data_IF_181473584109
#
_entry.id   IF_181473584109
#
_cell.length_a   1.000
_cell.length_b   1.000
_cell.length_c   1.000
_cell.angle_alpha   90.00
_cell.angle_beta   90.00
_cell.angle_gamma   90.00
#
_symmetry.space_group_name_H-M   'P 1'
#
loop_
_entity.id
_entity.type
_entity.pdbx_description
1 polymer ?
#
# COMPACT_ATOMS: atom_id res chain seq x y z
N UNK A 1 13.52 -1.38 -10.80
CA UNK A 1 13.93 -0.14 -11.28
C UNK A 1 14.91 -0.06 -12.87
N UNK A 2 15.87 -0.58 -13.07
CA UNK A 2 15.78 0.03 -14.55
C UNK A 2 15.17 -0.75 -15.59
N UNK A 3 14.85 -1.34 -15.63
CA UNK A 3 13.80 -1.50 -16.83
C UNK A 3 12.79 -0.45 -16.33
N UNK A 4 12.11 -0.16 -15.11
CA UNK A 4 10.99 1.15 -15.47
C UNK A 4 11.71 2.33 -15.87
N UNK A 5 12.94 2.84 -15.69
CA UNK A 5 13.74 3.92 -16.25
C UNK A 5 13.30 3.73 -17.64
N UNK A 6 13.80 2.35 -18.06
CA UNK A 6 14.37 2.07 -19.64
C UNK A 6 12.81 2.63 -20.21
N UNK A 7 11.69 2.02 -19.52
CA UNK A 7 10.16 2.66 -20.11
C UNK A 7 10.03 3.93 -19.99
N UNK A 8 10.30 4.93 -19.14
CA UNK A 8 10.07 6.14 -18.86
C UNK A 8 10.85 6.66 -20.23
N UNK A 9 12.19 6.20 -20.32
CA UNK A 9 13.17 7.13 -21.02
C UNK A 9 13.07 6.88 -22.90
N UNK A 10 12.63 5.78 -22.88
CA UNK A 10 11.60 5.50 -24.47
C UNK A 10 10.61 6.09 -24.37
N UNK A 11 9.57 6.01 -23.62
CA UNK A 11 8.16 6.88 -23.53
C UNK A 11 8.80 8.26 -24.35
N UNK A 12 9.45 8.85 -23.31
CA UNK A 12 10.38 10.26 -23.63
C UNK A 12 10.54 10.78 -25.04
N UNK A 13 11.81 9.80 -25.17
CA UNK A 13 12.14 9.83 -26.70
C UNK A 13 11.81 9.85 -27.93
N UNK A 14 10.94 9.58 -27.70
CA UNK A 14 9.43 8.66 -28.55
C UNK A 14 8.24 10.22 -28.54
N UNK A 15 8.44 10.70 -27.49
CA UNK A 15 6.96 11.72 -27.29
C UNK A 15 6.06 10.88 -26.96
N UNK A 16 6.03 9.94 -26.47
CA UNK A 16 4.85 8.82 -25.82
C UNK A 16 4.10 9.05 -24.98
N UNK A 17 3.00 9.08 -24.09
CA UNK A 17 3.00 8.93 -22.95
C UNK A 17 2.71 7.63 -21.87
N UNK A 18 3.17 7.21 -21.11
CA UNK A 18 3.55 6.61 -20.15
C UNK A 18 2.90 6.78 -19.00
N UNK A 19 1.68 6.33 -18.45
CA UNK A 19 0.80 6.57 -17.45
C UNK A 19 0.89 5.10 -16.27
N UNK A 20 0.79 5.39 -15.22
CA UNK A 20 0.47 4.59 -14.08
C UNK A 20 -0.63 4.46 -13.54
N UNK A 21 -1.80 3.44 -13.80
CA UNK A 21 -2.81 3.34 -13.01
C UNK A 21 -3.04 3.13 -11.45
N UNK A 22 -2.91 4.25 -10.75
CA UNK A 22 -2.68 4.56 -9.22
C UNK A 22 -4.13 5.59 -9.20
N UNK A 23 -5.37 3.88 -9.37
CA UNK A 23 -6.64 4.93 -9.92
C UNK A 23 -6.93 4.86 -8.07
N UNK A 24 -6.51 4.97 -7.10
CA UNK A 24 -7.03 5.61 -5.86
C UNK A 24 -6.60 7.30 -5.53
N UNK A 25 -5.79 7.34 -6.24
CA UNK A 25 -5.54 8.81 -6.45
C UNK A 25 -6.81 9.82 -6.59
N UNK A 26 -7.73 9.05 -7.75
CA UNK A 26 -8.82 9.61 -8.53
C UNK A 26 -10.24 9.00 -8.05
N UNK A 27 -9.95 8.64 -6.68
CA UNK A 27 -11.05 8.32 -6.10
C UNK A 27 -11.50 9.87 -5.40
N UNK A 28 -13.56 10.25 -5.35
CA UNK A 28 -13.49 10.94 -4.98
C UNK A 28 -12.84 11.31 -3.05
N UNK A 29 -13.49 10.16 -2.30
CA UNK A 29 -13.23 10.38 -1.32
C UNK A 29 -11.35 10.66 -1.02
N UNK A 30 -10.49 9.88 -1.95
CA UNK A 30 -8.85 10.32 -1.53
C UNK A 30 -8.54 12.33 -1.76
N UNK A 31 -9.52 11.96 -2.85
CA UNK A 31 -9.02 13.92 -3.36
C UNK A 31 -9.61 15.04 -2.72
N UNK A 32 -10.91 14.24 -2.04
CA UNK A 32 -11.59 15.33 -0.61
C UNK A 32 -11.11 15.18 0.67
N UNK A 33 -10.27 13.93 1.39
CA UNK A 33 -9.48 13.87 1.85
C UNK A 33 -7.68 14.20 1.48
N UNK A 34 -7.30 14.23 0.65
CA UNK A 34 -6.03 15.53 0.42
C UNK A 34 -6.17 16.85 0.73
N UNK A 35 -7.65 17.66 -0.03
CA UNK A 35 -8.16 18.69 0.00
C UNK A 35 -7.95 19.46 1.54
N UNK A 36 -8.63 18.62 2.23
CA UNK A 36 -9.05 18.76 3.95
C UNK A 36 -7.21 18.50 4.38
N UNK A 37 -6.05 17.57 4.37
CA UNK A 37 -5.25 17.92 4.72
C UNK A 37 -4.28 18.91 4.43
N UNK A 38 -4.16 19.28 3.13
CA UNK A 38 -3.77 20.25 2.17
C UNK A 38 -4.19 21.76 3.35
N UNK A 39 -5.69 21.97 3.13
CA UNK A 39 -5.89 23.33 4.34
C UNK A 39 -5.48 22.82 5.43
N UNK A 40 -4.55 22.02 5.88
CA UNK A 40 -4.48 21.91 7.62
C UNK A 40 -5.56 21.80 8.53
N UNK A 41 -6.51 20.86 8.03
CA UNK A 41 -7.57 20.16 8.79
C UNK A 41 -7.25 19.21 10.12
N UNK A 42 -6.23 18.55 9.46
CA UNK A 42 -5.23 17.33 10.04
C UNK A 42 -4.10 18.09 11.44
N UNK A 43 -4.03 19.41 10.81
CA UNK A 43 -3.12 19.32 11.66
C UNK A 43 -1.73 18.97 10.46
N UNK A 44 -0.34 18.61 12.24
CA UNK A 44 1.17 17.88 12.07
C UNK A 44 0.40 16.37 11.73
N UNK A 45 0.44 15.91 10.76
CA UNK A 45 0.22 14.53 10.44
C UNK A 45 1.23 13.91 10.95
N UNK A 46 1.88 12.97 11.84
CA UNK A 46 3.15 12.24 12.77
C UNK A 46 2.48 10.62 12.83
N UNK A 47 1.79 10.21 12.44
CA UNK A 47 1.18 8.81 12.53
C UNK A 47 0.30 8.78 11.46
N UNK A 48 0.72 7.90 9.94
CA UNK A 48 0.19 7.08 9.32
C UNK A 48 -0.30 5.50 9.13
N UNK A 49 -0.90 5.01 8.91
CA UNK A 49 -1.06 3.17 8.32
C UNK A 49 -1.74 3.06 7.42
N UNK A 50 -0.84 2.55 7.03
CA UNK A 50 -1.47 1.44 5.16
C UNK A 50 -1.36 0.05 5.22
N UNK A 51 -2.82 -0.19 5.20
CA UNK A 51 -2.70 -1.75 5.21
C UNK A 51 -3.60 -2.06 4.18
N UNK A 52 -3.08 -3.13 3.58
CA UNK A 52 -3.54 -3.52 2.42
C UNK A 52 -3.53 -5.80 3.21
N UNK A 53 -4.20 -5.82 3.65
CA UNK A 53 -4.28 -7.03 4.46
C UNK A 53 -5.20 -8.17 3.47
N UNK A 54 -4.73 -9.49 3.40
CA UNK A 54 -6.06 -10.67 3.24
C UNK A 54 -5.25 -11.68 4.08
N UNK A 55 -6.38 -12.36 4.45
CA UNK A 55 -5.98 -13.59 5.15
C UNK A 55 -6.01 -14.72 4.69
N UNK A 56 -6.40 -14.74 3.25
CA UNK A 56 -6.68 -16.17 2.13
C UNK A 56 -6.55 -15.65 0.96
N UNK A 57 -5.75 -14.67 0.55
CA UNK A 57 -6.23 -13.57 -0.92
C UNK A 57 -4.83 -14.07 -1.78
N UNK A 58 -4.21 -15.51 -1.76
CA UNK A 58 -3.18 -15.35 -2.69
C UNK A 58 -3.69 -15.48 -4.62
N UNK A 59 -3.37 -14.94 -5.07
CA UNK A 59 -3.76 -14.93 -6.57
C UNK A 59 -3.02 -16.10 -7.15
N UNK A 60 -4.33 -17.03 -7.37
CA UNK A 60 -3.84 -18.46 -7.92
C UNK A 60 -4.04 -18.21 -9.31
N UNK A 61 -3.69 -17.41 -10.44
CA UNK A 61 -3.65 -17.34 -11.58
C UNK A 61 -2.60 -16.36 -11.81
N UNK A 62 -2.01 -15.94 -13.16
CA UNK A 62 -0.89 -15.81 -13.83
C UNK A 62 0.39 -16.24 -13.16
N UNK A 63 1.21 -14.85 -12.82
CA UNK A 63 2.54 -14.99 -12.26
C UNK A 63 2.64 -14.25 -11.07
N UNK A 64 1.81 -13.74 -9.97
CA UNK A 64 1.61 -13.50 -8.99
C UNK A 64 2.35 -14.23 -7.80
N UNK A 65 2.84 -15.35 -7.85
CA UNK A 65 3.55 -16.34 -7.09
C UNK A 65 4.82 -16.59 -7.42
N UNK A 66 5.45 -16.50 -8.57
CA UNK A 66 6.30 -16.36 -9.09
C UNK A 66 7.41 -15.24 -8.88
N UNK A 67 8.39 -14.91 -8.19
CA UNK A 67 9.29 -13.79 -8.25
C UNK A 67 9.40 -13.40 -9.18
N UNK A 68 10.35 -14.12 -10.26
CA UNK A 68 11.10 -14.17 -11.24
C UNK A 68 10.71 -13.04 -11.93
N UNK A 69 9.26 -13.44 -12.36
CA UNK A 69 8.27 -12.89 -13.42
C UNK A 69 7.45 -11.63 -13.00
N UNK A 70 7.46 -11.84 -11.40
CA UNK A 70 6.11 -10.55 -10.87
C UNK A 70 7.34 -9.78 -10.10
N UNK A 71 8.27 -9.87 -9.78
CA UNK A 71 9.01 -9.00 -8.96
C UNK A 71 9.24 -9.24 -7.36
N UNK A 72 8.10 -9.73 -6.59
CA UNK A 72 7.63 -9.62 -5.61
C UNK A 72 6.29 -9.72 -5.50
N UNK A 73 5.29 -9.95 -4.17
CA UNK A 73 4.74 -10.30 -3.34
C UNK A 73 3.36 -9.33 -3.33
N UNK A 74 2.86 -9.12 -2.02
CA UNK A 74 1.87 -8.69 -1.81
C UNK A 74 1.95 -7.26 -1.77
N UNK A 75 3.76 -6.74 -1.79
CA UNK A 75 3.96 -5.77 -1.07
C UNK A 75 3.92 -4.64 -3.01
N UNK A 76 4.12 -5.00 -4.38
CA UNK A 76 4.22 -4.89 -5.18
C UNK A 76 2.76 -4.76 -6.01
N UNK A 77 1.88 -5.81 -5.23
CA UNK A 77 0.35 -6.06 -5.80
C UNK A 77 -0.20 -4.92 -5.56
N UNK A 78 -0.56 -5.61 -4.25
CA UNK A 78 -1.73 -4.84 -3.29
C UNK A 78 -1.23 -3.81 -2.28
N UNK A 79 -0.10 -3.96 -2.06
CA UNK A 79 0.18 -2.93 -0.93
C UNK A 79 0.43 -1.37 -1.41
N UNK A 80 1.14 -1.61 -2.68
CA UNK A 80 1.79 -0.10 -3.03
C UNK A 80 0.27 0.35 -3.67
N UNK A 81 -0.74 -0.04 -3.62
CA UNK A 81 -2.08 0.87 -4.20
C UNK A 81 -2.14 2.09 -2.38
N UNK A 82 -2.25 0.92 -1.42
CA UNK A 82 -2.71 1.98 -0.02
C UNK A 82 -1.28 2.51 0.35
N UNK A 83 -0.03 2.29 -0.11
CA UNK A 83 1.28 3.25 0.02
C UNK A 83 1.22 4.25 -0.97
N UNK A 84 0.81 4.29 -2.01
CA UNK A 84 0.47 5.30 -2.86
C UNK A 84 -1.03 5.97 -2.80
N UNK A 85 -1.32 5.43 -2.03
CA UNK A 85 -2.73 6.67 -1.69
C UNK A 85 -2.58 7.48 -0.24
N UNK A 86 -2.07 6.60 0.58
CA UNK A 86 -0.89 7.38 1.62
C UNK A 86 -0.45 8.51 1.88
N UNK A 87 0.66 8.29 0.72
CA UNK A 87 1.64 9.15 0.22
C UNK A 87 1.04 10.48 -0.68
N UNK A 88 -0.24 10.06 -1.48
CA UNK A 88 -0.54 10.88 -2.77
C UNK A 88 -1.24 12.21 -1.67
N UNK A 89 -2.32 11.37 0.08
CA UNK A 89 -2.57 12.26 0.96
C UNK A 89 -1.80 13.18 1.21
N UNK A 90 -0.57 12.49 2.32
CA UNK A 90 0.60 13.18 2.73
C UNK A 90 1.34 14.69 1.70
N UNK A 91 1.30 14.29 0.01
CA UNK A 91 1.57 15.63 -0.57
C UNK A 91 2.91 14.74 -0.76
N UNK A 92 3.23 13.81 -0.70
CA UNK A 92 4.75 12.64 -0.81
C UNK A 92 6.17 13.42 -0.32
N UNK A 93 5.81 13.35 1.06
CA UNK A 93 7.16 13.52 2.09
C UNK A 93 8.36 13.31 1.89
N UNK A 94 9.26 13.71 1.51
CA UNK A 94 10.98 13.07 1.59
C UNK A 94 10.97 12.31 2.80
N UNK A 95 11.09 10.70 2.05
CA UNK A 95 11.87 9.72 3.08
C UNK A 95 12.96 10.00 3.50
N UNK A 96 13.18 9.74 4.94
CA UNK A 96 14.39 9.52 5.64
C UNK A 96 14.88 8.26 5.87
N UNK A 97 14.28 7.04 6.10
CA UNK A 97 14.19 5.82 6.29
C UNK A 97 13.54 5.03 6.20
N UNK A 98 14.01 3.69 6.20
CA UNK A 98 12.83 2.76 5.53
C UNK A 98 13.61 1.12 6.10
N UNK A 99 12.41 0.62 7.22
CA UNK A 99 12.48 -0.50 7.77
C UNK A 99 11.49 -1.09 7.23
N UNK A 100 11.67 -2.78 6.90
CA UNK A 100 10.40 -3.99 6.61
C UNK A 100 11.57 -5.23 6.83
N UNK A 101 10.21 -5.83 7.30
CA UNK A 101 10.36 -7.35 7.24
C UNK A 101 9.40 -8.61 6.44
N UNK A 102 9.53 -8.63 5.24
CA UNK A 102 9.23 -9.98 4.56
C UNK A 102 9.10 -11.33 5.07
N UNK A 103 7.96 -12.09 5.25
CA UNK A 103 7.67 -13.27 5.52
C UNK A 103 7.02 -14.44 4.14
N UNK A 104 7.76 -15.23 4.05
CA UNK A 104 6.81 -16.66 3.35
C UNK A 104 6.45 -17.73 3.79
N UNK A 105 5.63 -17.51 5.10
CA UNK A 105 5.34 -18.38 5.93
C UNK A 105 3.87 -19.48 5.56
N UNK A 106 2.94 -18.83 4.84
CA UNK A 106 1.79 -19.54 4.06
C UNK A 106 1.22 -19.82 2.76
N UNK A 107 2.17 -19.12 1.80
CA UNK A 107 1.98 -18.88 0.41
C UNK A 107 2.81 -20.83 -0.15
N UNK A 108 3.76 -20.86 0.85
CA UNK A 108 4.36 -22.49 0.61
C UNK A 108 3.63 -23.65 1.25
N UNK A 109 2.53 -23.04 2.02
CA UNK A 109 1.25 -24.68 2.53
C UNK A 109 0.47 -24.82 1.49
N UNK A 110 -0.40 -25.80 1.71
CA UNK A 110 -1.11 -26.25 1.01
C UNK A 110 -2.30 -25.18 0.68
N UNK A 111 -2.61 -25.29 -0.46
CA UNK A 111 -3.61 -23.85 -1.33
C UNK A 111 -5.19 -24.28 -0.61
N UNK A 112 -5.41 -22.68 -0.30
CA UNK A 112 -6.87 -22.71 0.41
C UNK A 112 -7.45 -21.28 -0.17
N UNK A 113 -7.11 -20.54 -0.59
CA UNK A 113 -7.33 -19.46 -1.37
C UNK A 113 -8.64 -19.02 -1.78
N UNK A 114 -9.04 -17.65 -1.35
CA UNK A 114 -10.20 -17.35 -1.67
C UNK A 114 -10.18 -16.75 -3.27
N UNK A 115 -8.86 -16.47 -3.92
CA UNK A 115 -8.79 -16.32 -5.63
C UNK A 115 -8.32 -17.10 -6.60
N UNK A 116 -8.60 -18.63 -6.22
CA UNK A 116 -8.03 -19.90 -6.92
C UNK A 116 -6.97 -20.55 -6.25
N UNK A 117 -6.62 -21.73 -6.79
CA UNK A 117 -5.54 -22.38 -5.98
C UNK A 117 -4.67 -22.37 -6.80
N UNK A 118 -3.22 -22.48 -5.93
CA UNK A 118 -1.88 -21.88 -6.27
C UNK A 118 -0.88 -23.12 -6.14
N UNK A 119 0.42 -23.52 -7.03
CA UNK A 119 0.80 -24.15 -6.14
C UNK A 119 1.95 -24.08 -4.88
N UNK A 120 2.22 -24.38 -4.02
CA UNK A 120 2.95 -23.95 -2.86
C UNK A 120 4.19 -24.34 -3.35
N UNK A 121 4.52 -25.60 -4.35
CA UNK A 121 6.14 -26.26 -4.46
C UNK A 121 6.64 -25.16 -5.23
N UNK A 122 5.88 -24.31 -6.11
CA UNK A 122 6.34 -23.23 -7.18
C UNK A 122 6.38 -21.44 -6.38
N UNK A 123 6.14 -21.66 -5.19
CA UNK A 123 5.46 -20.11 -4.73
C UNK A 123 6.84 -19.40 -4.22
N UNK A 124 7.13 -18.70 -4.54
CA UNK A 124 8.81 -17.89 -4.65
C UNK A 124 8.72 -16.52 -3.86
N UNK A 125 7.21 -15.88 -3.69
CA UNK A 125 7.55 -14.42 -3.46
C UNK A 125 7.19 -14.12 -1.98
N UNK A 126 7.21 -12.64 -1.00
CA UNK A 126 6.90 -12.84 0.37
C UNK A 126 5.40 -12.96 0.15
N UNK A 127 4.64 -13.44 1.12
CA UNK A 127 3.10 -13.99 1.20
C UNK A 127 2.96 -12.76 2.48
N UNK A 128 3.65 -12.10 3.28
CA UNK A 128 3.34 -10.67 4.06
C UNK A 128 4.67 -9.98 3.99
N UNK A 129 4.33 -8.41 4.73
CA UNK A 129 5.50 -7.54 4.71
C UNK A 129 4.98 -6.80 5.42
N UNK A 130 6.04 -6.11 6.64
CA UNK A 130 5.34 -5.23 7.43
C UNK A 130 6.35 -4.23 7.48
N UNK A 131 6.48 -3.10 7.41
CA UNK A 131 7.63 -2.31 7.79
C UNK A 131 7.24 -0.31 7.73
N UNK A 132 8.19 0.26 8.45
CA UNK A 132 8.20 1.88 8.61
C UNK A 132 8.73 2.50 7.79
N UNK A 133 8.30 3.76 7.29
CA UNK A 133 9.11 4.41 6.65
C UNK A 133 8.66 5.55 7.29
N UNK A 134 9.91 5.90 7.69
CA UNK A 134 9.98 7.75 8.30
C UNK A 134 10.14 9.00 7.34
N UNK A 135 9.78 9.34 7.93
CA UNK A 135 10.01 11.13 6.88
C UNK A 135 10.76 11.89 7.59
N UNK A 136 11.30 13.28 6.67
CA UNK A 136 12.32 14.08 7.51
C UNK A 136 11.29 15.40 8.21
N UNK A 137 10.45 15.36 8.04
CA UNK A 137 9.24 15.88 8.82
C UNK A 137 9.12 15.34 10.14
N UNK A 138 9.66 13.97 10.27
CA UNK A 138 9.52 13.81 11.68
C UNK A 138 8.24 12.88 12.02
N UNK A 139 6.96 12.81 10.73
CA UNK A 139 6.00 11.90 10.65
C UNK A 139 6.49 10.40 10.59
N UNK A 140 5.78 9.29 10.62
CA UNK A 140 6.07 8.01 10.22
C UNK A 140 4.84 7.30 9.76
N UNK A 141 5.31 6.21 8.39
CA UNK A 141 4.14 5.44 8.02
C UNK A 141 4.59 4.06 8.36
N UNK A 142 2.96 3.22 8.55
CA UNK A 142 3.50 1.92 9.13
C UNK A 142 2.70 1.53 7.88
N UNK A 143 3.15 0.50 7.25
CA UNK A 143 2.67 -0.60 6.16
C UNK A 143 2.79 -2.03 6.28
N UNK A 144 1.50 -2.50 6.26
CA UNK A 144 1.06 -4.06 6.76
C UNK A 144 0.54 -4.33 5.21
N UNK A 145 1.09 -5.08 4.69
CA UNK A 145 0.19 -6.00 3.14
C UNK A 145 0.53 -7.67 3.24
N UNK A 146 -0.33 -7.85 2.88
CA UNK A 146 -0.14 -9.75 3.09
C UNK A 146 -1.27 -10.18 1.60
N UNK A 147 -0.51 -11.76 1.08
CA UNK A 147 -1.83 -12.63 0.54
C UNK A 147 -2.09 -12.88 1.25
N UNK A 148 -2.13 -13.65 2.42
CA UNK A 148 -2.16 -14.55 3.39
C UNK A 148 -1.35 -14.11 5.10
N UNK A 149 -2.47 -13.94 5.89
CA UNK A 149 -2.23 -13.99 7.12
C UNK A 149 -3.31 -14.39 7.90
N UNK A 150 -3.17 -14.90 9.13
CA UNK A 150 -4.13 -15.56 10.04
C UNK A 150 -4.65 -14.50 11.03
N UNK A 151 -5.10 -13.43 10.19
CA UNK A 151 -6.52 -12.34 10.82
C UNK A 151 -7.44 -12.58 11.08
N UNK A 152 -8.73 -11.84 11.76
CA UNK A 152 -10.00 -12.07 11.77
C UNK A 152 -10.62 -11.73 10.76
N UNK A 153 -10.37 -10.72 10.18
CA UNK A 153 -10.99 -9.87 9.07
C UNK A 153 -10.46 -10.87 7.87
N UNK A 154 -11.56 -10.73 6.69
CA UNK A 154 -11.06 -11.39 5.23
C UNK A 154 -10.29 -10.17 4.61
N UNK A 155 -10.33 -9.24 4.68
CA UNK A 155 -9.24 -8.61 4.40
C UNK A 155 -9.71 -6.96 4.69
N UNK A 156 -8.20 -6.19 4.72
CA UNK A 156 -8.35 -4.96 5.08
C UNK A 156 -7.88 -4.08 4.32
N UNK A 157 -8.33 -3.18 3.46
CA UNK A 157 -7.25 -2.22 2.63
C UNK A 157 -8.17 -0.34 2.96
N UNK A 158 -7.14 0.01 3.91
CA UNK A 158 -7.60 0.99 4.68
C UNK A 158 -6.03 1.72 4.58
N UNK A 159 -6.40 3.07 4.51
CA UNK A 159 -5.52 3.94 5.21
C UNK A 159 -6.21 5.11 6.64
N UNK A 160 -4.88 4.72 7.49
CA UNK A 160 -5.65 6.11 8.47
C UNK A 160 -4.53 6.64 8.71
N UNK A 161 -5.12 8.46 9.05
CA UNK A 161 -3.72 9.47 9.52
C UNK A 161 -4.22 10.10 10.87
N UNK A 162 -3.35 9.93 11.63
CA UNK A 162 -3.36 10.62 13.39
C UNK A 162 -2.80 11.87 13.19
N UNK A 163 -3.34 13.07 13.06
CA UNK A 163 -3.06 14.51 13.22
C UNK A 163 -3.10 15.24 14.49
N UNK A 164 -2.05 16.19 15.07
CA UNK A 164 -2.48 16.65 16.51
C UNK A 164 -3.21 17.92 16.32
N UNK A 165 -4.54 17.70 15.48
CA UNK A 165 -5.56 18.44 15.51
C UNK A 165 -7.08 17.44 15.38
N UNK A 166 -6.62 16.66 13.96
CA UNK A 166 -7.66 15.73 13.84
C UNK A 166 -7.19 14.90 13.46
N UNK A 167 -8.09 13.32 13.46
CA UNK A 167 -7.54 12.24 12.67
C UNK A 167 -8.14 11.63 11.67
N UNK A 168 -8.47 11.11 10.31
CA UNK A 168 -8.90 10.52 9.32
C UNK A 168 -8.58 9.15 8.92
N UNK A 169 -9.68 8.05 7.86
CA UNK A 169 -9.69 7.29 7.50
C UNK A 169 -9.81 7.50 5.71
N UNK A 170 -9.18 6.67 4.87
CA UNK A 170 -9.73 6.78 3.61
C UNK A 170 -11.02 6.15 3.13
N UNK A 171 -10.60 4.58 3.37
CA UNK A 171 -11.77 3.57 2.90
C UNK A 171 -12.67 3.49 3.87
N UNK A 172 -14.21 3.64 4.19
CA UNK A 172 -14.45 4.96 4.05
C UNK A 172 -13.48 6.40 4.37
N UNK A 173 -13.80 7.01 3.63
CA UNK A 173 -12.42 8.84 3.74
C UNK A 173 -14.41 9.29 5.41
N UNK A 174 -13.48 9.49 6.30
CA UNK A 174 -14.21 10.11 7.38
C UNK A 174 -12.63 10.97 8.23
N UNK A 175 -13.49 12.34 8.84
CA UNK A 175 -12.23 12.96 9.12
C UNK A 175 -13.05 12.88 11.05
N UNK A 176 -11.96 12.57 12.07
CA UNK A 176 -12.41 12.38 13.27
C UNK A 176 -12.01 13.19 14.30
N UNK A 177 -12.76 14.54 14.86
CA UNK A 177 -12.39 15.50 15.98
C UNK A 177 -12.77 15.51 17.26
N UNK A 178 -12.14 15.87 18.22
CA UNK A 178 -12.77 15.50 19.82
C UNK A 178 -12.90 17.20 19.38
N UNK A 179 -13.82 17.58 20.15
CA UNK A 179 -14.74 18.60 19.94
C UNK A 179 -14.82 19.17 21.79
N UNK A 180 -13.60 18.62 22.51
CA UNK A 180 -13.78 18.92 24.29
C UNK A 180 -15.05 18.73 24.89
N UNK A 181 -15.70 17.34 24.53
CA UNK A 181 -16.67 16.69 25.33
C UNK A 181 -17.97 17.12 24.53
#
# INVERSE_FOLDING_TARGET
PEQAREMCDTARKLGKVLAYDFHHRFALDTQQLREQVTNGVLGEIYVTTARALRRCGVPGWGVFTNKELQGGGPLIDIGIHMLDAAMYVLGFPAVKSVNAHSFQKIGTQKSCGQFGEWDPATYSVEDSLFGTIEFHNGGILWLETSFALNIREQSIMNVSFCGDKAGATLFPAHIYTDNNG
#
